data_IF_308654072135
#
_entry.id   IF_308654072135
#
_cell.length_a   1.000
_cell.length_b   1.000
_cell.length_c   1.000
_cell.angle_alpha   90.00
_cell.angle_beta   90.00
_cell.angle_gamma   90.00
#
_symmetry.space_group_name_H-M   'P 1'
#
loop_
_entity.id
_entity.type
_entity.pdbx_description
1 polymer ?
#
# COMPACT_ATOMS: atom_id res chain seq x y z
N UNK A 1 8.93 1.55 0.45
CA UNK A 1 9.03 0.52 0.12
C UNK A 1 8.27 0.71 -1.47
N UNK A 2 9.39 -0.55 -2.60
CA UNK A 2 8.96 -0.37 -4.04
C UNK A 2 8.50 -2.31 -4.09
N UNK A 3 7.75 -3.11 -3.98
CA UNK A 3 7.32 -4.37 -4.20
C UNK A 3 7.18 -4.74 -5.96
N UNK A 4 7.96 -5.51 -6.03
CA UNK A 4 8.10 -5.94 -7.55
C UNK A 4 8.40 -7.11 -8.49
N UNK A 5 8.17 -7.61 -9.23
CA UNK A 5 8.39 -9.21 -9.75
C UNK A 5 6.80 -9.70 -9.50
N UNK A 6 6.73 -11.06 -8.55
CA UNK A 6 5.22 -11.63 -8.94
C UNK A 6 4.45 -10.90 -7.71
N UNK A 7 3.97 -10.11 -8.15
CA UNK A 7 3.05 -9.33 -7.38
C UNK A 7 1.56 -9.91 -7.71
N UNK A 8 0.76 -10.15 -8.78
CA UNK A 8 -0.35 -10.80 -8.91
C UNK A 8 -0.76 -12.24 -8.55
N UNK A 9 -0.11 -12.83 -8.15
CA UNK A 9 -0.06 -14.57 -7.83
C UNK A 9 -1.06 -14.46 -6.73
N UNK A 10 -1.05 -15.39 -5.89
CA UNK A 10 -1.80 -16.24 -5.02
C UNK A 10 -0.80 -15.83 -3.64
N UNK A 11 -0.74 -15.88 -2.58
CA UNK A 11 0.45 -16.30 -1.39
C UNK A 11 -0.33 -17.00 -0.66
N UNK A 12 -0.02 -17.72 -0.05
CA UNK A 12 -0.93 -18.67 1.16
C UNK A 12 -0.80 -17.90 2.24
N UNK A 13 -1.64 -18.05 2.88
CA UNK A 13 -1.73 -16.94 4.27
C UNK A 13 -1.34 -17.86 5.22
N UNK A 14 -1.40 -19.23 5.29
CA UNK A 14 -1.70 -20.32 6.35
C UNK A 14 -3.18 -20.67 6.45
N UNK A 15 -4.21 -20.31 5.51
CA UNK A 15 -5.22 -21.15 5.72
C UNK A 15 -6.05 -21.00 4.29
N UNK A 16 -5.57 -20.16 3.31
CA UNK A 16 -6.05 -20.12 2.23
C UNK A 16 -4.66 -18.99 1.22
N UNK A 17 -5.06 -19.51 -0.06
CA UNK A 17 -4.31 -18.67 -1.37
C UNK A 17 -4.84 -17.17 -1.42
N UNK A 18 -4.87 -16.08 -1.04
CA UNK A 18 -5.00 -14.72 -1.03
C UNK A 18 -4.25 -14.35 -2.44
N UNK A 19 -4.48 -13.02 -2.68
CA UNK A 19 -3.87 -11.69 -3.52
C UNK A 19 -2.75 -11.36 -2.56
N UNK A 20 -1.71 -10.74 -2.75
CA UNK A 20 -0.60 -9.87 -2.29
C UNK A 20 -1.32 -9.14 -1.37
N UNK A 21 -2.20 -8.18 -1.80
CA UNK A 21 -2.38 -6.80 -1.23
C UNK A 21 -3.17 -7.51 0.52
N UNK A 22 -4.10 -8.29 0.28
CA UNK A 22 -4.62 -9.36 1.42
C UNK A 22 -3.89 -9.99 2.24
N UNK A 23 -2.78 -10.55 1.81
CA UNK A 23 -1.57 -10.95 2.58
C UNK A 23 -1.25 -10.45 3.32
N UNK A 24 -0.64 -9.43 2.30
CA UNK A 24 0.16 -8.07 3.72
C UNK A 24 -0.63 -7.66 4.53
N UNK A 25 -1.71 -7.39 4.00
CA UNK A 25 -2.88 -6.59 4.93
C UNK A 25 -2.62 -7.83 6.30
N UNK A 26 -3.33 -9.32 6.32
CA UNK A 26 -2.89 -10.05 7.33
C UNK A 26 -1.99 -9.90 7.87
N UNK A 27 -1.12 -9.62 7.11
CA UNK A 27 0.95 -9.96 8.02
C UNK A 27 0.69 -9.10 8.87
N UNK A 28 0.47 -7.67 8.39
CA UNK A 28 0.96 -6.53 9.34
C UNK A 28 -0.55 -6.55 10.15
N UNK A 29 -1.44 -6.92 9.78
CA UNK A 29 -2.47 -7.09 10.84
C UNK A 29 -2.00 -7.78 12.39
N UNK A 30 -1.04 -8.27 12.48
CA UNK A 30 -0.80 -9.73 12.97
C UNK A 30 0.54 -9.39 13.78
N UNK A 31 1.48 -7.80 13.32
CA UNK A 31 2.73 -7.48 14.07
C UNK A 31 2.29 -7.06 15.04
N UNK A 32 2.93 -7.10 16.64
CA UNK A 32 2.93 -6.63 17.60
C UNK A 32 3.61 -5.06 17.16
N UNK A 33 2.83 -3.94 17.89
CA UNK A 33 3.14 -2.79 17.99
C UNK A 33 4.55 -2.37 18.66
N UNK A 34 5.87 -2.70 18.18
CA UNK A 34 7.39 -3.14 18.79
C UNK A 34 6.95 -2.19 20.33
N UNK A 35 6.91 -1.06 20.43
CA UNK A 35 7.03 -0.56 21.34
C UNK A 35 6.47 0.48 22.28
N UNK A 36 4.92 0.06 22.12
CA UNK A 36 4.32 0.77 23.85
C UNK A 36 2.33 0.35 23.44
N UNK A 37 2.20 -0.28 22.20
CA UNK A 37 0.56 -0.26 22.69
C UNK A 37 0.04 -1.74 22.00
N UNK A 38 -0.78 -2.24 22.65
CA UNK A 38 -1.86 -3.15 22.07
C UNK A 38 -2.43 -2.80 20.61
N UNK A 39 -2.59 -1.47 20.27
CA UNK A 39 -2.96 -1.07 18.59
C UNK A 39 -2.25 -1.88 18.01
N UNK A 40 -2.87 -2.32 16.79
CA UNK A 40 -2.18 -2.80 15.48
C UNK A 40 -1.76 -1.47 14.79
N UNK A 41 -1.47 -1.76 13.16
CA UNK A 41 -0.84 -0.81 12.33
C UNK A 41 -2.32 -0.63 11.74
N UNK A 42 -2.62 0.66 11.42
CA UNK A 42 -3.35 1.04 10.60
C UNK A 42 -2.93 1.27 9.26
N UNK A 43 -4.03 0.28 8.40
CA UNK A 43 -3.74 0.18 6.95
C UNK A 43 -4.76 1.02 6.15
N UNK A 44 -3.97 1.51 4.76
CA UNK A 44 -4.83 2.60 4.07
C UNK A 44 -4.49 2.20 2.66
N UNK A 45 -5.31 1.64 2.27
CA UNK A 45 -5.34 0.98 0.86
C UNK A 45 -5.36 2.15 -0.32
N UNK A 46 -4.83 1.73 -1.56
CA UNK A 46 -5.51 2.71 -2.78
C UNK A 46 -5.17 1.00 -3.68
N UNK A 47 -5.84 1.26 -3.96
CA UNK A 47 -6.43 0.23 -5.67
C UNK A 47 -6.53 1.41 -6.11
N UNK A 48 -5.91 1.38 -7.79
CA UNK A 48 -6.09 2.03 -8.85
C UNK A 48 -7.46 2.05 -9.16
N UNK A 49 -8.44 3.26 -9.52
CA UNK A 49 -9.79 3.76 -9.70
C UNK A 49 -10.70 3.25 -8.72
N UNK A 50 -10.48 2.47 -7.77
CA UNK A 50 -10.99 2.71 -6.27
C UNK A 50 -10.93 3.56 -5.54
N UNK A 51 -11.71 3.79 -4.25
CA UNK A 51 -11.25 4.50 -3.49
C UNK A 51 -10.59 4.17 -2.37
N UNK A 52 -10.27 5.05 -1.84
CA UNK A 52 -9.03 5.05 -0.71
C UNK A 52 -9.84 4.10 0.30
N UNK A 53 -9.42 2.86 0.75
CA UNK A 53 -10.07 2.34 2.22
C UNK A 53 -9.14 2.19 3.41
N UNK A 54 -9.73 2.24 4.19
CA UNK A 54 -9.10 1.84 5.67
C UNK A 54 -9.66 0.93 6.41
N UNK A 55 -8.30 -0.26 6.71
CA UNK A 55 -8.49 -1.18 7.15
C UNK A 55 -7.91 -1.41 8.66
N UNK A 56 -8.41 -1.39 9.50
CA UNK A 56 -8.09 -1.90 11.07
C UNK A 56 -8.93 -2.09 11.82
N UNK A 57 -9.18 -2.23 13.08
CA UNK A 57 -10.29 -2.01 13.72
C UNK A 57 -11.53 -1.05 14.33
N UNK A 58 -12.41 -0.42 14.96
CA UNK A 58 -13.44 -0.04 14.97
C UNK A 58 -12.42 1.05 15.83
N UNK A 59 -11.71 1.05 16.45
CA UNK A 59 -10.87 2.08 17.49
C UNK A 59 -9.74 2.69 16.45
N UNK A 60 -9.03 1.80 15.63
CA UNK A 60 -8.04 2.35 14.82
C UNK A 60 -8.83 3.51 13.66
N UNK A 61 -10.06 2.92 13.20
CA UNK A 61 -10.77 3.72 12.07
C UNK A 61 -11.31 5.07 12.61
N UNK A 62 -11.69 5.41 14.16
CA UNK A 62 -11.93 6.17 14.50
C UNK A 62 -10.93 7.06 15.14
N UNK A 63 -9.55 6.61 15.61
CA UNK A 63 -8.40 7.36 16.07
C UNK A 63 -7.94 8.26 14.49
N UNK A 64 -8.54 7.37 13.64
CA UNK A 64 -7.79 8.17 12.51
C UNK A 64 -8.56 9.41 11.74
N UNK A 65 -10.21 8.80 12.32
CA UNK A 65 -11.21 10.24 11.94
C UNK A 65 -11.09 11.42 12.69
N UNK A 66 -10.94 11.29 14.42
CA UNK A 66 -10.50 11.86 15.24
C UNK A 66 -9.31 13.09 14.84
N UNK A 67 -8.21 12.45 14.53
CA UNK A 67 -7.16 13.13 14.14
C UNK A 67 -7.26 13.69 12.92
N UNK A 68 -8.45 13.21 11.81
CA UNK A 68 -8.34 14.49 10.70
C UNK A 68 -9.09 15.48 10.85
N UNK A 69 -10.44 15.28 11.74
CA UNK A 69 -10.92 16.43 12.47
C UNK A 69 -10.21 17.04 12.96
N UNK A 70 -9.15 16.69 13.21
CA UNK A 70 -8.59 17.90 14.65
C UNK A 70 -7.69 18.68 13.67
N UNK A 71 -6.43 18.00 12.84
CA UNK A 71 -5.43 18.63 12.19
C UNK A 71 -5.81 19.12 10.89
N UNK A 72 -6.43 18.25 10.12
CA UNK A 72 -6.61 18.49 8.68
C UNK A 72 -6.58 19.88 7.83
N UNK A 73 -7.51 20.65 8.93
CA UNK A 73 -8.11 22.11 8.66
C UNK A 73 -9.25 21.76 7.51
N UNK A 74 -10.35 20.63 7.45
CA UNK A 74 -10.76 20.42 6.02
C UNK A 74 -12.03 20.12 7.05
N UNK A 75 -13.07 21.03 6.07
CA UNK A 75 -14.42 21.36 6.49
C UNK A 75 -15.00 20.22 6.31
N UNK A 76 -15.10 19.07 5.92
CA UNK A 76 -15.23 17.61 5.11
C UNK A 76 -15.16 16.46 6.21
N UNK A 77 -15.83 15.89 6.74
CA UNK A 77 -15.00 14.42 6.82
C UNK A 77 -14.03 13.60 6.25
N UNK A 78 -13.02 12.97 6.74
CA UNK A 78 -12.60 11.66 6.54
C UNK A 78 -13.34 11.16 5.35
N UNK A 79 -14.37 10.11 5.91
CA UNK A 79 -15.14 9.53 5.08
C UNK A 79 -15.52 10.02 3.88
N UNK A 80 -16.50 11.30 3.94
CA UNK A 80 -16.45 12.06 2.10
C UNK A 80 -15.11 12.32 1.59
N UNK A 81 -14.16 12.39 1.98
CA UNK A 81 -12.60 12.37 1.31
C UNK A 81 -12.84 11.32 0.39
N UNK A 82 -12.39 10.35 2.02
CA UNK A 82 -12.03 8.79 1.44
C UNK A 82 -12.96 8.48 -0.27
N UNK A 83 -14.33 8.69 0.28
CA UNK A 83 -15.63 8.40 -1.24
C UNK A 83 -14.90 8.90 -2.34
N UNK A 84 -14.39 10.71 -1.98
CA UNK A 84 -13.98 11.16 -3.15
C UNK A 84 -12.79 10.94 -4.38
N UNK A 85 -12.17 10.01 -3.44
CA UNK A 85 -10.79 9.59 -3.89
C UNK A 85 -10.70 8.99 -5.04
N UNK A 86 -11.73 7.87 -5.34
CA UNK A 86 -11.83 6.67 -6.18
C UNK A 86 -12.07 7.40 -8.14
N UNK A 87 -12.38 8.72 -7.93
CA UNK A 87 -12.79 9.61 -8.87
C UNK A 87 -11.69 10.45 -9.58
N UNK A 88 -10.14 10.34 -9.34
CA UNK A 88 -8.87 11.16 -9.48
C UNK A 88 -8.36 10.54 -8.50
N UNK A 89 -7.12 9.99 -9.45
CA UNK A 89 -5.65 9.40 -8.78
C UNK A 89 -4.50 10.59 -8.50
N UNK A 90 -5.22 11.61 -8.85
CA UNK A 90 -3.95 13.28 -8.75
C UNK A 90 -4.44 13.08 -7.17
N UNK A 91 -6.19 13.22 -6.76
CA UNK A 91 -6.53 13.53 -5.77
C UNK A 91 -6.41 12.69 -4.39
N UNK A 92 -6.56 11.24 -5.02
CA UNK A 92 -5.96 9.92 -4.06
C UNK A 92 -4.94 10.27 -3.78
N UNK A 93 -3.66 10.20 -4.11
CA UNK A 93 -2.32 10.82 -4.06
C UNK A 93 -2.16 11.92 -2.52
N UNK A 94 -2.72 13.03 -2.91
CA UNK A 94 -3.07 14.03 -2.24
C UNK A 94 -3.40 13.92 -1.33
N UNK A 95 -4.43 13.58 -0.98
CA UNK A 95 -4.95 12.77 0.12
C UNK A 95 -4.64 11.79 1.04
N UNK A 96 -3.75 10.74 0.45
CA UNK A 96 -3.01 9.69 1.59
C UNK A 96 -1.90 10.70 2.13
N UNK A 97 -1.16 11.60 1.08
CA UNK A 97 -0.26 12.63 1.60
C UNK A 97 -0.83 13.00 3.10
N UNK A 98 -1.97 13.79 2.78
CA UNK A 98 -2.38 14.27 4.09
C UNK A 98 -2.85 13.62 4.82
N UNK A 99 -3.57 12.52 4.90
CA UNK A 99 -3.59 11.44 6.14
C UNK A 99 -2.10 11.20 6.54
N UNK A 100 -1.20 10.88 6.18
CA UNK A 100 -0.26 10.79 6.48
C UNK A 100 0.75 12.10 7.76
N UNK A 101 0.35 13.30 6.99
CA UNK A 101 0.88 14.46 7.63
C UNK A 101 -0.24 13.77 8.68
N UNK A 102 -1.19 14.50 8.78
CA UNK A 102 -2.19 14.52 9.72
C UNK A 102 -2.02 13.57 11.29
N UNK A 103 -1.53 12.07 10.26
CA UNK A 103 -1.17 11.02 11.94
C UNK A 103 0.03 11.92 12.29
N UNK A 104 1.03 12.26 11.92
CA UNK A 104 2.45 12.85 11.95
C UNK A 104 2.04 14.03 13.01
N UNK A 105 1.33 14.34 12.89
CA UNK A 105 0.86 15.83 13.67
C UNK A 105 0.74 15.82 15.22
N UNK A 106 -0.44 14.69 15.14
CA UNK A 106 -1.59 13.97 16.26
C UNK A 106 -0.31 13.22 16.95
N UNK A 107 0.75 12.50 16.79
CA UNK A 107 1.51 11.99 16.91
C UNK A 107 2.20 12.15 18.52
N UNK A 108 2.60 13.36 18.82
CA UNK A 108 3.28 13.42 20.06
C UNK A 108 2.80 12.89 21.74
N UNK A 109 1.71 12.28 21.24
CA UNK A 109 1.67 11.46 22.33
C UNK A 109 0.82 9.99 22.39
N UNK A 110 0.82 9.35 21.03
CA UNK A 110 0.58 7.78 20.83
C UNK A 110 0.74 7.24 19.36
N UNK A 111 1.65 6.07 19.25
CA UNK A 111 1.80 5.27 18.22
C UNK A 111 0.38 5.08 17.36
N UNK A 112 0.44 5.49 16.48
CA UNK A 112 -0.68 4.93 15.30
C UNK A 112 0.52 5.04 14.21
N UNK A 113 1.22 3.91 14.08
CA UNK A 113 2.12 3.88 12.68
C UNK A 113 0.98 3.58 11.77
N UNK A 114 0.75 3.95 10.35
CA UNK A 114 0.16 4.25 9.45
C UNK A 114 1.12 3.18 8.02
N UNK A 115 0.69 2.03 7.70
CA UNK A 115 0.98 1.75 6.84
C UNK A 115 0.08 1.76 5.52
N UNK A 116 0.52 2.58 4.07
CA UNK A 116 0.02 2.71 3.00
C UNK A 116 0.42 2.08 1.86
N UNK A 117 -0.65 1.63 1.79
CA UNK A 117 -0.65 0.30 0.22
C UNK A 117 -0.99 1.06 -0.92
N UNK A 118 -0.58 0.87 -1.79
CA UNK A 118 -0.56 1.72 -3.18
C UNK A 118 -0.37 0.55 -4.78
N UNK A 119 -1.19 0.34 -4.96
CA UNK A 119 -1.16 -0.60 -6.08
C UNK A 119 -1.08 -0.23 -7.57
N UNK A 120 -0.64 -0.77 -8.66
CA UNK A 120 -0.60 -0.57 -9.76
C UNK A 120 0.46 0.89 -10.12
N UNK A 121 1.64 0.87 -9.13
CA UNK A 121 2.21 2.14 -8.70
C UNK A 121 3.04 2.85 -10.24
N UNK A 122 3.07 1.59 -11.12
CA UNK A 122 3.95 1.92 -12.47
C UNK A 122 2.78 2.82 -13.33
N UNK A 123 1.45 2.53 -13.36
CA UNK A 123 0.60 3.35 -14.09
C UNK A 123 0.21 4.53 -13.36
N UNK A 124 0.50 4.65 -11.85
CA UNK A 124 0.16 6.58 -11.43
C UNK A 124 1.41 7.19 -11.21
N UNK A 125 2.16 6.40 -11.44
CA UNK A 125 4.39 7.10 -11.86
C UNK A 125 4.75 6.69 -12.90
N UNK A 126 4.28 6.31 -13.88
CA UNK A 126 4.80 6.24 -15.09
C UNK A 126 6.66 6.47 -15.53
N UNK A 127 6.91 5.53 -15.51
CA UNK A 127 8.68 6.33 -16.24
C UNK A 127 8.10 6.50 -17.39
N UNK A 128 8.62 8.02 -17.47
CA UNK A 128 8.27 8.12 -19.05
C UNK A 128 9.14 9.53 -19.07
N UNK A 129 9.76 10.00 -20.36
CA UNK A 129 10.73 11.52 -20.57
C UNK A 129 9.75 12.56 -20.25
N UNK A 130 10.21 13.21 -18.95
CA UNK A 130 9.20 14.83 -18.95
C UNK A 130 8.45 15.48 -20.07
N UNK A 131 8.93 15.46 -20.91
CA UNK A 131 7.89 16.04 -22.15
C UNK A 131 7.37 15.43 -22.93
N UNK A 132 7.25 14.52 -22.54
CA UNK A 132 5.61 13.22 -23.09
C UNK A 132 4.97 13.04 -22.18
N UNK A 133 5.55 13.38 -20.84
CA UNK A 133 4.11 13.19 -19.69
C UNK A 133 3.31 14.23 -19.28
N UNK A 134 1.77 13.61 -19.28
CA UNK A 134 0.81 14.19 -18.79
C UNK A 134 1.10 15.22 -17.88
N UNK A 135 0.09 16.09 -18.04
CA UNK A 135 0.36 16.86 -16.97
C UNK A 135 0.10 16.57 -15.37
N UNK A 136 -1.44 15.35 -15.44
CA UNK A 136 -1.71 14.46 -14.65
C UNK A 136 -0.79 14.17 -13.63
N UNK A 137 0.61 12.67 -14.98
CA UNK A 137 1.47 12.33 -14.46
C UNK A 137 2.56 13.19 -13.65
N UNK A 138 2.81 14.25 -14.28
CA UNK A 138 3.79 14.86 -13.94
C UNK A 138 3.35 15.68 -12.32
N UNK A 139 2.13 16.10 -12.26
CA UNK A 139 1.78 15.90 -10.67
C UNK A 139 1.73 14.90 -9.57
N UNK A 140 1.33 13.61 -10.15
CA UNK A 140 1.64 11.95 -9.48
C UNK A 140 2.98 12.16 -8.99
N UNK A 141 3.69 12.51 -9.77
CA UNK A 141 5.23 12.40 -9.58
C UNK A 141 5.53 13.03 -9.02
N UNK A 142 5.32 14.75 -9.01
CA UNK A 142 5.58 15.69 -7.90
C UNK A 142 5.23 15.40 -6.40
N UNK A 143 3.93 15.50 -6.46
CA UNK A 143 3.24 14.32 -4.68
C UNK A 143 4.11 13.68 -4.30
N UNK A 144 4.30 12.43 -5.06
CA UNK A 144 4.89 11.46 -4.44
C UNK A 144 6.18 11.69 -4.07
N UNK A 145 7.11 12.67 -4.47
CA UNK A 145 8.57 12.33 -4.80
C UNK A 145 8.66 13.78 -3.85
N UNK A 146 7.50 14.85 -3.42
CA UNK A 146 7.87 15.69 -2.54
C UNK A 146 7.60 15.04 -0.90
N UNK A 147 6.49 14.25 -1.17
CA UNK A 147 6.17 13.63 0.21
C UNK A 147 6.90 12.40 0.82
N UNK A 148 7.63 11.85 -0.40
CA UNK A 148 8.72 10.91 0.48
C UNK A 148 10.12 11.83 0.42
N UNK A 149 10.32 13.05 0.57
CA UNK A 149 11.59 13.87 0.53
C UNK A 149 11.23 14.56 2.28
N UNK A 150 9.98 14.77 2.69
CA UNK A 150 9.86 15.30 3.78
C UNK A 150 10.13 14.55 4.83
N UNK A 151 11.35 15.59 5.27
CA UNK A 151 12.17 15.03 6.85
C UNK A 151 11.20 14.40 7.96
N UNK A 152 9.78 15.26 8.16
CA UNK A 152 9.19 14.12 9.00
C UNK A 152 8.57 13.09 8.67
N UNK A 153 8.14 12.90 7.17
CA UNK A 153 7.88 11.66 6.91
C UNK A 153 8.88 10.35 6.91
N UNK A 154 10.63 11.12 6.38
CA UNK A 154 11.20 9.84 6.20
C UNK A 154 12.22 9.44 8.37
N UNK A 155 11.79 10.48 9.26
CA UNK A 155 12.04 9.95 10.47
C UNK A 155 10.86 9.50 10.73
N UNK A 156 9.55 9.53 10.51
CA UNK A 156 8.29 9.20 10.96
C UNK A 156 8.05 7.69 11.00
N UNK A 157 6.87 6.98 11.92
CA UNK A 157 6.77 5.42 11.53
C UNK A 157 6.27 5.51 10.95
N UNK A 158 5.68 6.13 9.65
CA UNK A 158 4.83 5.43 8.81
C UNK A 158 5.70 4.85 7.62
N UNK A 159 4.53 4.31 7.03
CA UNK A 159 5.27 3.51 5.44
C UNK A 159 4.30 3.36 4.64
N UNK A 160 5.15 3.55 3.25
CA UNK A 160 4.65 3.04 2.18
C UNK A 160 5.27 2.24 1.23
N UNK A 161 4.14 1.19 0.85
CA UNK A 161 4.24 0.05 -0.14
C UNK A 161 3.67 0.84 -1.36
N UNK A 162 4.44 0.42 -2.27
CA UNK A 162 4.13 0.69 -3.42
C UNK A 162 3.92 -1.12 -4.45
N UNK A 163 3.24 -1.17 -4.82
CA UNK A 163 2.87 -2.36 -5.72
C UNK A 163 3.30 -2.25 -7.27
N UNK A 164 4.26 -2.64 -8.52
CA UNK A 164 4.54 -2.22 -9.39
C UNK A 164 4.77 -3.70 -10.19
N UNK A 165 4.57 -3.71 -11.74
CA UNK A 165 4.75 -5.14 -11.72
C UNK A 165 6.40 -4.75 -12.13
N UNK A 166 7.06 -3.91 -12.52
CA UNK A 166 8.39 -3.79 -11.98
C UNK A 166 8.89 -2.73 -11.76
N UNK A 167 10.35 -2.53 -11.15
CA UNK A 167 10.91 -1.18 -10.63
C UNK A 167 11.11 -0.37 -11.94
N UNK A 168 11.23 -0.65 -13.34
CA UNK A 168 11.55 0.17 -14.46
C UNK A 168 10.50 0.93 -14.78
N UNK A 169 8.93 0.01 -14.27
CA UNK A 169 7.94 1.01 -14.48
C UNK A 169 7.44 1.96 -14.23
N UNK A 170 8.32 2.25 -12.60
CA UNK A 170 8.09 3.49 -11.60
C UNK A 170 9.11 4.25 -12.07
N UNK A 171 8.80 5.53 -12.33
CA UNK A 171 9.62 7.05 -12.97
C UNK A 171 10.55 6.79 -11.69
N UNK A 172 11.84 7.39 -12.27
CA UNK A 172 12.96 7.33 -12.09
C UNK A 172 13.20 8.44 -10.67
N UNK A 173 12.74 9.96 -10.96
CA UNK A 173 12.65 10.19 -9.66
C UNK A 173 12.04 10.06 -8.37
N UNK A 174 11.15 8.60 -8.90
CA UNK A 174 10.84 7.61 -7.12
C UNK A 174 11.65 6.53 -6.64
N UNK A 175 12.10 5.75 -7.93
CA UNK A 175 12.56 4.71 -8.24
C UNK A 175 14.07 4.54 -7.54
N UNK A 176 14.87 6.00 -8.03
CA UNK A 176 16.53 6.11 -7.31
C UNK A 176 16.78 6.93 -6.42
N UNK A 177 15.28 7.50 -5.69
CA UNK A 177 15.80 7.98 -4.10
C UNK A 177 16.37 7.29 -2.99
N UNK A 178 16.89 7.79 -2.07
CA UNK A 178 17.73 6.98 -1.71
C UNK A 178 16.97 6.29 -0.35
N UNK A 179 15.85 6.93 -0.05
CA UNK A 179 15.06 6.01 1.04
C UNK A 179 13.68 5.25 0.52
N UNK A 180 14.27 5.00 -0.99
CA UNK A 180 13.35 3.91 -1.55
C UNK A 180 13.53 2.58 -1.51
N UNK A 181 13.77 2.02 -1.08
CA UNK A 181 13.65 0.30 -1.12
C UNK A 181 13.11 -0.55 -1.96
N UNK A 182 13.71 -1.20 -2.66
CA UNK A 182 13.14 -2.16 -3.75
C UNK A 182 13.56 -3.59 -3.41
N UNK A 183 12.47 -3.99 -3.44
CA UNK A 183 12.28 -5.79 -2.90
C UNK A 183 11.48 -6.05 -3.98
N UNK A 184 12.19 -7.00 -4.52
CA UNK A 184 11.57 -7.83 -5.64
C UNK A 184 11.07 -9.59 -5.15
N UNK A 185 9.56 -9.70 -5.45
CA UNK A 185 8.81 -10.75 -5.13
C UNK A 185 9.17 -12.07 -6.07
N UNK A 186 10.14 -13.25 -6.27
CA UNK A 186 10.23 -14.10 -7.01
C UNK A 186 9.16 -14.81 -7.37
N UNK A 187 9.23 -15.77 -8.20
CA UNK A 187 8.28 -16.53 -8.65
C UNK A 187 8.43 -17.90 -7.97
N UNK A 188 6.82 -18.57 -7.49
CA UNK A 188 6.91 -19.54 -6.73
C UNK A 188 8.29 -20.89 -6.80
N UNK A 189 8.53 -21.20 -6.51
CA UNK A 189 9.99 -22.50 -6.28
C UNK A 189 8.60 -23.80 -6.54
N UNK A 190 9.46 -24.47 -6.70
CA UNK A 190 8.48 -26.27 -6.85
C UNK A 190 7.68 -26.49 -5.80
N UNK A 191 8.22 -26.50 -4.79
CA UNK A 191 7.53 -26.86 -3.27
C UNK A 191 5.65 -25.53 -3.00
N UNK A 192 6.09 -24.58 -3.11
CA UNK A 192 5.25 -23.85 -2.91
C UNK A 192 4.64 -24.26 -4.14
N UNK A 193 4.60 -24.47 -5.41
CA UNK A 193 3.71 -24.98 -6.60
C UNK A 193 3.23 -25.99 -6.36
N UNK A 194 3.64 -27.06 -6.01
CA UNK A 194 3.05 -28.43 -5.64
C UNK A 194 2.40 -28.35 -4.61
N UNK A 195 2.60 -27.24 -3.49
CA UNK A 195 1.61 -27.22 -2.32
C UNK A 195 0.38 -26.72 -2.96
N UNK A 196 0.63 -25.81 -3.83
CA UNK A 196 -0.89 -24.88 -4.62
C UNK A 196 -1.55 -26.11 -5.52
N UNK A 197 -0.97 -26.74 -6.05
CA UNK A 197 -1.87 -27.46 -6.93
C UNK A 197 -1.92 -28.31 -6.01
N UNK A 198 -1.81 -29.32 -4.86
CA UNK A 198 -2.82 -30.04 -3.87
C UNK A 198 -3.31 -29.30 -2.82
N UNK A 199 -3.51 -28.00 -2.55
CA UNK A 199 -4.53 -28.03 -2.10
C UNK A 199 -5.54 -27.25 -2.55
N UNK A 200 -5.48 -26.08 -4.06
CA UNK A 200 -6.67 -25.96 -4.50
C UNK A 200 -7.13 -27.30 -5.21
N UNK A 201 -6.26 -27.83 -5.52
CA UNK A 201 -7.02 -29.21 -6.41
C UNK A 201 -7.99 -30.38 -5.71
N UNK A 202 -7.78 -30.12 -4.06
CA UNK A 202 -8.46 -30.96 -3.34
C UNK A 202 -9.67 -30.42 -2.87
N UNK A 203 -9.46 -29.04 -2.58
CA UNK A 203 -10.63 -28.15 -2.64
C UNK A 203 -11.63 -27.80 -3.75
N UNK A 204 -11.72 -28.14 -4.89
CA UNK A 204 -11.99 -27.73 -6.25
C UNK A 204 -12.30 -29.10 -6.35
N UNK A 205 -12.20 -29.92 -6.05
CA UNK A 205 -12.24 -31.39 -6.46
C UNK A 205 -11.58 -31.79 -7.94
N UNK A 206 -10.39 -31.26 -8.06
CA UNK A 206 -9.16 -31.50 -9.26
C UNK A 206 -8.83 -32.42 -9.01
N UNK A 207 -8.63 -33.80 -9.92
CA UNK A 207 -6.78 -34.23 -9.76
C UNK A 207 -5.94 -33.91 -10.66
N UNK A 208 -5.08 -33.69 -10.23
CA UNK A 208 -3.71 -33.49 -11.39
C UNK A 208 -3.05 -34.47 -11.69
N UNK A 209 -2.40 -34.89 -13.02
CA UNK A 209 -1.65 -36.00 -13.34
C UNK A 209 -0.37 -35.44 -13.03
N UNK A 210 0.62 -36.54 -12.53
CA UNK A 210 2.13 -36.55 -12.08
C UNK A 210 2.20 -35.81 -13.52
N UNK A 211 3.08 -34.60 -13.53
CA UNK A 211 3.81 -33.34 -14.52
C UNK A 211 3.33 -32.62 -15.30
N UNK A 212 1.87 -31.79 -14.02
CA UNK A 212 1.56 -30.87 -14.33
C UNK A 212 2.07 -29.97 -13.12
N UNK A 213 3.04 -30.11 -12.48
CA UNK A 213 4.06 -29.31 -11.57
C UNK A 213 5.53 -29.05 -11.91
#
# INVERSE_FOLDING_TARGET
VVLTGNIYDLFFDGEDYVPLMSYLSKKYSSLPNAETSTKGITQVIYELNNAISVCGDDDQKEDLNRTWSKVSGSQKGLEDRLAESGKNSTYALQLLHKICECSRLNNRNAANNLLVMIEAADMLLPEEQISRMSLNDRKRVAIVKDWFSEPEFMDGPDSVILLSESRSGIHSRISRMPQVLSVEIPLPDITERTHFVTNFGSDHGMTFTAGAV
#
